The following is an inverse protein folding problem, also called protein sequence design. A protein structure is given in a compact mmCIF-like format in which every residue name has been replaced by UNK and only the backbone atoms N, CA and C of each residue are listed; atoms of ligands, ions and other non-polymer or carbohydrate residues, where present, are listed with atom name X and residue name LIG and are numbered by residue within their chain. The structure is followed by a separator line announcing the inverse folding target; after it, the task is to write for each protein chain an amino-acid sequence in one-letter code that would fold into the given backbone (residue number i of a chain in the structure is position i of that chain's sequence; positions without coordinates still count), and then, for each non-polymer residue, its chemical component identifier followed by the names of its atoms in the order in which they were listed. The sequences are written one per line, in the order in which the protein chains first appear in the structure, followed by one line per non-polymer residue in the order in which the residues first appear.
data_IF_211243013618
#
_entry.id   IF_211243013618
#
_cell.length_a   1.000
_cell.length_b   1.000
_cell.length_c   1.000
_cell.angle_alpha   90.00
_cell.angle_beta   90.00
_cell.angle_gamma   90.00
#
_symmetry.space_group_name_H-M   'P 1'
#
loop_
_entity.id
_entity.type
_entity.pdbx_description
1 polymer ?
#
# COMPACT_ATOMS: atom_id res chain seq x y z
N UNK A 1 -23.82 -1.91 9.45
CA UNK A 1 -22.86 -0.41 8.52
C UNK A 1 -22.65 0.74 8.96
N UNK A 2 -21.77 1.32 9.28
CA UNK A 2 -21.96 3.24 9.57
C UNK A 2 -22.38 3.67 8.27
N UNK A 3 -23.26 4.70 8.52
CA UNK A 3 -23.74 5.39 7.99
C UNK A 3 -22.93 7.09 7.98
N UNK A 4 -22.52 6.98 6.78
CA UNK A 4 -21.95 8.62 6.97
C UNK A 4 -22.70 9.55 6.43
N UNK A 5 -23.04 10.04 6.84
CA UNK A 5 -23.99 11.14 6.72
C UNK A 5 -23.85 12.58 7.65
N UNK A 6 -24.89 13.92 7.45
CA UNK A 6 -24.42 14.81 7.82
C UNK A 6 -24.51 14.97 9.59
N UNK A 7 -25.14 14.22 10.11
CA UNK A 7 -25.26 13.60 11.65
C UNK A 7 -23.99 13.42 12.10
N UNK A 8 -23.55 12.47 11.09
CA UNK A 8 -21.83 11.19 11.57
C UNK A 8 -21.15 12.55 11.10
N UNK A 9 -20.79 13.89 10.36
CA UNK A 9 -20.14 14.60 10.21
C UNK A 9 -19.93 15.38 11.57
N UNK A 10 -20.85 15.77 12.15
CA UNK A 10 -21.12 16.95 13.21
C UNK A 10 -20.62 15.97 14.11
N UNK A 11 -21.03 14.78 15.08
CA UNK A 11 -20.77 14.02 15.67
C UNK A 11 -18.91 13.92 15.83
N UNK A 12 -18.27 13.43 14.47
CA UNK A 12 -16.85 13.58 14.60
C UNK A 12 -16.45 14.84 14.57
N UNK A 13 -17.16 16.09 14.13
CA UNK A 13 -16.01 17.42 14.42
C UNK A 13 -16.12 17.62 15.83
N UNK A 14 -17.37 17.71 16.58
CA UNK A 14 -17.72 17.69 17.61
C UNK A 14 -16.62 17.02 18.75
N UNK A 15 -16.11 15.91 18.27
CA UNK A 15 -15.41 14.63 19.13
C UNK A 15 -13.71 15.07 19.17
N UNK A 16 -13.59 16.03 17.63
CA UNK A 16 -12.03 16.26 17.28
C UNK A 16 -11.81 17.52 18.30
N UNK A 17 -12.73 18.62 18.35
CA UNK A 17 -13.01 19.53 18.72
C UNK A 17 -12.71 19.26 21.21
N UNK A 18 -13.51 18.37 21.12
CA UNK A 18 -13.52 17.85 22.51
C UNK A 18 -12.03 17.55 22.88
N UNK A 19 -11.96 16.51 22.07
CA UNK A 19 -10.21 16.29 22.33
C UNK A 19 -9.24 16.64 21.94
N UNK A 20 -9.34 18.06 21.19
CA UNK A 20 -8.02 19.14 21.24
C UNK A 20 -8.28 19.80 22.42
N UNK A 21 -9.58 20.47 22.83
CA UNK A 21 -9.92 21.20 24.00
C UNK A 21 -9.19 20.69 25.49
N UNK A 22 -9.37 19.21 25.45
CA UNK A 22 -9.15 18.34 26.58
C UNK A 22 -8.67 17.60 26.48
N UNK A 23 -7.73 17.08 25.58
CA UNK A 23 -6.94 16.11 25.44
C UNK A 23 -5.42 16.53 25.24
N UNK A 24 -4.69 15.60 24.56
CA UNK A 24 -3.51 15.44 24.03
C UNK A 24 -3.37 15.79 22.34
N UNK A 25 -4.62 15.97 21.78
CA UNK A 25 -4.48 15.74 20.21
C UNK A 25 -4.67 17.01 19.84
N UNK A 26 -3.53 17.48 18.56
CA UNK A 26 -3.62 18.52 18.18
C UNK A 26 -4.05 18.15 16.88
N UNK A 27 -5.13 19.42 16.41
CA UNK A 27 -5.58 19.14 14.82
C UNK A 27 -3.97 19.72 13.92
N UNK A 28 -3.24 20.29 14.24
CA UNK A 28 -1.96 20.56 13.71
C UNK A 28 -0.72 19.55 13.56
N UNK A 29 -1.23 18.16 14.16
CA UNK A 29 -0.27 16.98 14.13
C UNK A 29 -0.97 15.95 14.34
N UNK A 30 -2.26 15.83 13.07
CA UNK A 30 -3.34 15.02 12.95
C UNK A 30 -2.83 14.27 11.88
N UNK A 31 -1.53 13.57 11.46
CA UNK A 31 -0.91 12.91 10.51
C UNK A 31 -1.81 11.28 9.78
N UNK A 32 -1.54 11.04 8.59
CA UNK A 32 -2.37 9.90 8.70
C UNK A 32 -1.20 8.66 8.37
N UNK A 33 -0.82 7.77 9.26
CA UNK A 33 0.10 7.04 8.78
C UNK A 33 0.13 6.10 8.04
N UNK A 34 1.02 5.85 7.30
CA UNK A 34 1.79 4.55 5.77
C UNK A 34 0.77 4.90 4.66
N UNK A 35 1.43 4.61 3.75
CA UNK A 35 1.04 5.08 2.09
C UNK A 35 0.47 3.86 1.59
N UNK A 36 -0.55 3.86 0.54
CA UNK A 36 -1.34 2.60 0.26
C UNK A 36 -1.20 3.39 -1.85
N UNK A 37 -1.05 2.62 -2.24
CA UNK A 37 -1.29 2.91 -3.97
C UNK A 37 -1.97 1.94 -4.95
N UNK A 38 -2.17 2.03 -6.11
CA UNK A 38 -2.70 1.30 -6.97
C UNK A 38 -2.10 1.73 -8.49
N UNK A 39 -1.61 0.92 -8.95
CA UNK A 39 -1.25 1.03 -10.33
C UNK A 39 -1.90 0.30 -11.07
N UNK A 40 -2.10 0.46 -12.33
CA UNK A 40 -3.09 -0.14 -13.30
C UNK A 40 -3.01 0.10 -14.72
N UNK A 41 -2.77 -0.90 -15.45
CA UNK A 41 -2.82 -0.83 -16.84
C UNK A 41 -4.16 -0.14 -17.70
N UNK A 42 -4.91 0.75 -18.16
CA UNK A 42 -6.08 1.07 -18.23
C UNK A 42 -6.48 -0.35 -19.79
N UNK A 43 -5.27 -0.71 -20.73
CA UNK A 43 -5.74 -1.41 -21.83
C UNK A 43 -5.85 -2.63 -21.07
N UNK A 44 -5.97 -3.23 -19.76
CA UNK A 44 -5.93 -4.29 -19.20
C UNK A 44 -4.49 -5.14 -20.23
N UNK A 45 -3.62 -4.92 -20.45
CA UNK A 45 -2.38 -5.51 -21.06
C UNK A 45 -1.56 -5.98 -19.70
N UNK A 46 -0.63 -6.80 -19.74
CA UNK A 46 0.48 -7.48 -18.73
C UNK A 46 1.73 -6.76 -19.08
N UNK A 47 2.25 -5.56 -18.25
CA UNK A 47 3.47 -4.71 -18.41
C UNK A 47 4.43 -4.91 -17.45
N UNK A 48 5.83 -5.39 -17.75
CA UNK A 48 6.70 -4.51 -16.52
C UNK A 48 6.59 -3.76 -16.12
N UNK A 49 6.10 -2.57 -17.20
CA UNK A 49 5.84 -0.59 -16.39
C UNK A 49 5.16 -0.69 -15.43
N UNK A 50 4.29 -1.47 -15.10
CA UNK A 50 3.48 -1.30 -14.03
C UNK A 50 3.80 -2.01 -12.91
N UNK A 51 4.86 -3.04 -12.70
CA UNK A 51 5.38 -3.13 -11.50
C UNK A 51 6.77 -2.37 -11.09
N UNK A 52 7.21 -1.86 -12.38
CA UNK A 52 8.63 -0.80 -12.18
C UNK A 52 7.67 0.73 -11.32
N UNK A 53 6.64 0.81 -11.52
CA UNK A 53 6.12 2.23 -11.53
C UNK A 53 5.20 2.01 -9.71
N UNK A 54 5.15 0.62 -9.19
CA UNK A 54 4.42 0.20 -7.87
C UNK A 54 6.38 0.31 -7.04
N UNK A 55 7.28 -0.16 -7.50
CA UNK A 55 8.51 -0.34 -7.15
C UNK A 55 9.04 1.30 -6.55
N UNK A 56 8.28 2.76 -8.01
CA UNK A 56 8.70 3.68 -7.87
C UNK A 56 8.07 4.49 -6.73
N UNK A 57 6.95 4.10 -6.85
CA UNK A 57 5.56 4.58 -5.89
C UNK A 57 6.18 4.02 -4.24
N UNK A 58 6.66 2.42 -3.89
CA UNK A 58 7.24 2.16 -2.82
C UNK A 58 8.73 3.13 -2.26
N UNK A 59 9.57 3.86 -2.91
CA UNK A 59 10.72 4.14 -3.23
C UNK A 59 10.48 5.66 -2.71
N UNK A 60 8.94 6.30 -3.13
CA UNK A 60 8.94 7.66 -2.58
C UNK A 60 8.55 8.04 -1.35
N UNK A 61 7.43 7.20 -0.81
CA UNK A 61 7.07 7.01 0.68
C UNK A 61 7.82 6.69 1.36
N UNK A 62 9.52 6.66 1.85
CA UNK A 62 10.14 6.59 2.97
C UNK A 62 9.85 7.45 3.84
N UNK A 63 9.71 9.09 4.00
CA UNK A 63 9.48 9.75 4.53
C UNK A 63 8.09 9.88 5.44
N UNK A 64 7.47 8.53 5.07
CA UNK A 64 5.92 8.28 6.14
C UNK A 64 5.95 6.70 6.29
N UNK A 65 7.11 6.32 6.72
CA UNK A 65 7.34 4.75 7.59
C UNK A 65 8.19 5.16 8.20
N UNK A 66 8.38 4.56 9.39
CA UNK A 66 8.94 4.26 10.75
C UNK A 66 10.32 3.97 10.31
N UNK A 67 11.64 4.75 10.64
CA UNK A 67 12.94 3.92 10.02
C UNK A 67 13.41 3.76 11.20
N UNK A 68 14.43 2.68 11.67
CA UNK A 68 15.28 2.59 12.58
C UNK A 68 16.54 3.29 12.50
N UNK A 69 17.12 3.40 13.75
CA UNK A 69 18.54 4.46 13.54
C UNK A 69 19.95 3.44 12.86
N UNK A 70 19.50 2.18 12.46
CA UNK A 70 20.35 1.31 11.71
C UNK A 70 20.19 1.78 9.84
N UNK A 71 19.36 2.44 9.62
CA UNK A 71 19.47 2.88 8.07
C UNK A 71 18.83 1.61 6.80
N UNK A 72 18.73 0.89 8.02
CA UNK A 72 17.93 -0.65 7.32
C UNK A 72 16.46 -0.88 7.69
N UNK A 73 16.09 -0.89 8.90
CA UNK A 73 14.97 -1.71 9.66
C UNK A 73 13.65 -0.47 9.34
N UNK A 74 12.81 -0.91 8.99
CA UNK A 74 11.75 -0.59 9.09
C UNK A 74 10.09 -1.50 9.18
N UNK A 75 9.26 -0.99 9.14
CA UNK A 75 7.81 -2.13 9.96
C UNK A 75 7.28 -3.08 8.88
N UNK A 76 7.32 -2.34 7.62
CA UNK A 76 7.07 -3.46 6.46
C UNK A 76 6.90 -2.71 5.41
N UNK A 77 6.86 -2.95 4.18
CA UNK A 77 6.69 -2.77 2.70
C UNK A 77 6.08 -4.07 1.61
N UNK A 78 5.50 -3.53 1.50
CA UNK A 78 4.59 -4.83 -0.02
C UNK A 78 4.28 -4.67 -0.79
N UNK A 79 4.38 -4.81 -2.38
CA UNK A 79 3.71 -5.42 -3.41
C UNK A 79 3.00 -6.41 -3.46
N UNK A 80 1.74 -6.25 -4.13
CA UNK A 80 0.66 -7.55 -4.88
C UNK A 80 0.65 -7.18 -6.60
N UNK A 81 1.20 -8.34 -6.99
CA UNK A 81 0.95 -8.21 -8.53
C UNK A 81 0.47 -9.51 -9.04
N UNK A 82 0.20 -9.51 -10.66
CA UNK A 82 -0.30 -11.00 -10.60
C UNK A 82 0.63 -11.85 -10.98
N UNK A 83 0.00 -12.97 -10.87
CA UNK A 83 1.49 -14.33 -10.91
C UNK A 83 1.67 -14.11 -12.50
N UNK A 84 3.38 -13.80 -12.40
CA UNK A 84 4.00 -14.02 -13.68
C UNK A 84 4.19 -15.48 -13.79
N UNK A 85 3.56 -15.85 -14.68
CA UNK A 85 3.37 -17.45 -14.65
C UNK A 85 4.84 -17.66 -15.63
N UNK A 86 5.20 -16.83 -16.52
CA UNK A 86 6.43 -17.30 -17.07
C UNK A 86 7.33 -17.76 -16.61
N UNK A 87 7.69 -16.65 -15.43
CA UNK A 87 9.17 -16.87 -14.68
C UNK A 87 8.67 -18.19 -13.84
N UNK A 88 7.22 -18.72 -13.74
CA UNK A 88 7.39 -19.62 -12.79
C UNK A 88 7.69 -21.25 -13.50
N UNK A 89 7.27 -21.27 -14.99
CA UNK A 89 7.50 -22.08 -15.83
C UNK A 89 8.96 -22.09 -15.58
N UNK A 90 9.78 -21.55 -16.22
CA UNK A 90 11.12 -21.36 -16.02
C UNK A 90 12.30 -22.10 -14.97
N UNK A 91 10.93 -21.72 -13.57
CA UNK A 91 12.01 -22.24 -12.43
C UNK A 91 11.24 -23.87 -12.47
N UNK A 92 9.82 -24.16 -12.81
CA UNK A 92 9.82 -25.43 -13.34
C UNK A 92 10.59 -26.18 -14.39
N UNK A 93 10.91 -25.87 -15.20
CA UNK A 93 11.84 -26.27 -16.02
C UNK A 93 13.53 -26.68 -15.56
N UNK A 94 14.04 -25.44 -15.02
CA UNK A 94 14.80 -25.92 -13.66
C UNK A 94 15.25 -26.86 -12.45
N UNK A 95 13.88 -27.49 -12.23
CA UNK A 95 14.11 -28.65 -11.34
C UNK A 95 13.55 -29.73 -12.33
N UNK A 96 13.85 -29.45 -13.35
CA UNK A 96 13.45 -31.11 -14.63
C UNK A 96 12.28 -31.02 -14.50
N UNK A 97 11.70 -30.83 -14.32
CA UNK A 97 10.30 -30.88 -15.11
C UNK A 97 9.62 -30.10 -16.13
N UNK A 98 8.54 -30.47 -16.55
CA UNK A 98 7.55 -29.93 -17.56
C UNK A 98 6.32 -28.70 -17.31
N UNK A 99 6.54 -27.45 -17.83
CA UNK A 99 5.69 -26.96 -17.19
C UNK A 99 4.42 -27.25 -17.56
N UNK A 100 3.20 -26.92 -16.81
CA UNK A 100 1.84 -27.09 -17.45
C UNK A 100 1.15 -25.46 -18.36
N UNK A 101 1.67 -25.47 -19.28
CA UNK A 101 1.22 -24.54 -20.41
C UNK A 101 -0.23 -23.99 -20.72
N UNK A 102 -1.00 -23.30 -20.27
CA UNK A 102 -1.98 -22.94 -20.67
C UNK A 102 -3.13 -23.54 -19.67
N UNK A 103 -3.01 -23.96 -18.65
CA UNK A 103 -3.98 -24.13 -17.40
C UNK A 103 -4.32 -23.05 -16.67
#
# INVERSE_FOLDING_TARGET
MTKYDDAWVAREEAKRAMMAEKGMYSFEEEHSSCGVGLVVNINGEKTREVVLNGINALKAIWHRGAVDADGMTGDGAGIHVQIPVPFFYEQVRRTGHTPRENE
#
